data_IF_153647853418
#
_entry.id   IF_153647853418
#
_cell.length_a   1.000
_cell.length_b   1.000
_cell.length_c   1.000
_cell.angle_alpha   90.00
_cell.angle_beta   90.00
_cell.angle_gamma   90.00
#
_symmetry.space_group_name_H-M   'P 1'
#
loop_
_entity.id
_entity.type
_entity.pdbx_description
1 polymer ?
#
# COMPACT_ATOMS: atom_id res chain seq x y z
N UNK A 1 -45.87 0.84 3.62
CA UNK A 1 -44.65 0.10 3.64
C UNK A 1 -43.21 1.03 3.96
N UNK A 2 -43.10 1.63 5.07
CA UNK A 2 -41.91 1.82 5.57
C UNK A 2 -40.84 1.38 4.77
N UNK A 3 -39.63 2.38 4.23
CA UNK A 3 -38.59 1.97 3.92
C UNK A 3 -37.49 1.96 5.14
N UNK A 4 -37.45 0.52 5.26
CA UNK A 4 -36.46 0.17 6.68
C UNK A 4 -35.04 1.44 6.06
N UNK A 5 -34.47 2.06 6.52
CA UNK A 5 -33.65 3.22 6.69
C UNK A 5 -32.56 2.22 6.70
N UNK A 6 -31.83 1.44 5.74
CA UNK A 6 -30.69 0.91 6.34
C UNK A 6 -29.49 1.79 7.21
N UNK A 7 -29.16 1.36 8.26
CA UNK A 7 -28.38 1.98 9.18
C UNK A 7 -27.33 1.98 8.67
N UNK A 8 -26.05 3.25 8.08
CA UNK A 8 -25.15 3.15 7.42
C UNK A 8 -24.50 3.03 9.05
N UNK A 9 -23.47 2.12 8.63
CA UNK A 9 -22.78 1.28 9.67
C UNK A 9 -21.60 2.36 9.29
N UNK A 10 -21.29 3.35 10.90
CA UNK A 10 -20.35 4.07 11.47
C UNK A 10 -18.96 3.77 10.91
N UNK A 11 -18.29 3.94 10.23
CA UNK A 11 -17.17 3.52 9.71
C UNK A 11 -15.74 4.34 10.72
N UNK A 12 -15.31 3.77 11.12
CA UNK A 12 -14.40 4.86 12.01
C UNK A 12 -13.17 5.19 10.85
N UNK A 13 -12.47 6.49 11.04
CA UNK A 13 -11.95 7.25 10.09
C UNK A 13 -11.08 7.20 10.52
N UNK A 14 -9.36 6.92 10.73
CA UNK A 14 -8.09 7.31 10.99
C UNK A 14 -7.99 8.03 10.48
N UNK A 15 -8.28 9.51 11.17
CA UNK A 15 -7.15 11.06 10.00
C UNK A 15 -5.74 11.04 10.37
N UNK A 16 -5.18 10.14 11.01
CA UNK A 16 -3.64 10.36 11.48
C UNK A 16 -3.17 9.79 9.91
N UNK A 17 -3.77 8.77 9.26
CA UNK A 17 -3.27 8.19 8.29
C UNK A 17 -3.45 9.22 7.02
N UNK A 18 -3.86 10.22 7.17
CA UNK A 18 -3.50 11.21 5.73
C UNK A 18 -2.25 12.26 5.92
N UNK A 19 -1.52 11.97 7.06
CA UNK A 19 -0.15 12.20 7.35
C UNK A 19 0.72 11.66 7.10
N UNK A 20 1.90 11.52 6.33
CA UNK A 20 3.20 10.97 6.92
C UNK A 20 3.29 10.99 7.77
N UNK A 21 4.14 10.00 8.41
CA UNK A 21 4.54 9.47 9.77
C UNK A 21 6.11 9.79 9.06
N UNK A 22 6.59 11.26 10.37
CA UNK A 22 8.56 11.38 10.26
C UNK A 22 9.13 10.21 10.78
N UNK A 23 9.30 9.65 10.22
CA UNK A 23 10.49 8.15 10.09
C UNK A 23 11.29 7.87 9.33
N UNK A 24 12.69 7.80 9.96
CA UNK A 24 13.81 7.76 8.62
C UNK A 24 13.45 6.21 8.12
N UNK A 25 13.19 5.82 8.58
CA UNK A 25 12.85 4.49 7.65
C UNK A 25 11.32 4.58 6.37
N UNK A 26 10.94 5.64 6.50
CA UNK A 26 9.77 5.57 5.47
C UNK A 26 10.36 6.70 4.19
N UNK A 27 10.07 5.87 2.80
CA UNK A 27 10.36 7.01 1.87
C UNK A 27 9.66 8.48 1.99
N UNK A 28 10.21 9.26 0.96
CA UNK A 28 9.73 10.80 1.23
C UNK A 28 8.63 10.94 0.28
N UNK A 29 7.39 11.17 0.06
CA UNK A 29 5.76 11.13 -0.54
C UNK A 29 6.66 12.47 -1.60
N UNK A 30 6.29 12.52 -2.82
CA UNK A 30 5.98 13.19 -3.63
C UNK A 30 5.25 14.38 -3.10
N UNK A 31 6.08 15.30 -3.16
CA UNK A 31 5.16 17.08 -2.35
C UNK A 31 3.59 17.19 -3.36
N UNK A 32 3.32 16.94 -4.12
CA UNK A 32 2.39 17.40 -4.90
C UNK A 32 1.23 16.48 -4.66
N UNK A 33 1.67 14.89 -4.04
CA UNK A 33 1.04 13.87 -3.78
C UNK A 33 0.71 14.15 -2.17
N UNK A 34 1.78 14.26 -1.24
CA UNK A 34 1.67 14.51 -0.08
C UNK A 34 0.15 15.83 0.09
N UNK A 35 0.43 16.77 -0.49
CA UNK A 35 -0.32 17.99 -0.51
C UNK A 35 -1.69 17.38 -0.81
N UNK A 36 -2.32 16.61 -1.74
CA UNK A 36 -2.87 16.30 -2.26
C UNK A 36 -3.38 15.62 -0.85
N UNK A 37 -3.22 14.20 -0.42
CA UNK A 37 -3.42 13.60 0.49
C UNK A 37 -4.29 14.28 1.78
N UNK A 38 -2.97 15.16 1.89
CA UNK A 38 -3.60 16.22 3.17
C UNK A 38 -5.36 16.86 3.00
N UNK A 39 -5.22 17.26 1.71
CA UNK A 39 -6.12 17.84 1.10
C UNK A 39 -7.55 17.36 1.25
N UNK A 40 -7.78 15.93 1.47
CA UNK A 40 -8.89 14.96 1.43
C UNK A 40 -9.69 15.50 2.23
N UNK A 41 -11.22 15.84 2.04
CA UNK A 41 -12.24 16.03 2.35
C UNK A 41 -12.91 14.57 3.45
N UNK A 42 -12.61 14.71 4.40
CA UNK A 42 -13.18 13.25 5.38
C UNK A 42 -14.16 13.32 6.11
N UNK A 43 -15.10 14.15 5.61
CA UNK A 43 -16.72 13.93 5.72
C UNK A 43 -16.76 12.85 5.36
N UNK A 44 -17.70 11.73 6.40
CA UNK A 44 -18.80 10.74 5.72
C UNK A 44 -19.70 10.86 4.91
N UNK A 45 -20.17 11.97 5.06
CA UNK A 45 -21.26 12.38 3.93
C UNK A 45 -20.54 12.39 2.66
N UNK A 46 -19.45 12.17 2.36
CA UNK A 46 -18.80 11.71 1.00
C UNK A 46 -18.52 9.76 0.38
N UNK A 47 -18.93 9.45 1.48
CA UNK A 47 -18.48 7.68 1.73
C UNK A 47 -19.58 7.49 0.52
N UNK A 48 -19.24 6.69 -0.62
CA UNK A 48 -20.04 6.00 -1.45
C UNK A 48 -20.41 4.54 -0.63
N UNK A 49 -21.42 3.94 -0.73
CA UNK A 49 -21.51 3.08 -0.10
C UNK A 49 -21.92 1.81 -1.98
N UNK A 50 -20.99 1.55 -1.89
CA UNK A 50 -20.85 0.23 -2.83
C UNK A 50 -20.40 -1.35 -2.65
N UNK A 51 -20.75 -2.49 -3.44
CA UNK A 51 -20.85 -3.78 -2.93
C UNK A 51 -19.38 -4.40 -2.19
N UNK A 52 -18.42 -4.09 -2.67
CA UNK A 52 -17.11 -4.37 -3.14
C UNK A 52 -16.20 -3.44 -1.64
N UNK A 53 -17.04 -2.29 -0.90
CA UNK A 53 -16.17 -1.67 0.30
C UNK A 53 -15.67 -2.51 1.11
N UNK A 54 -16.61 -3.58 1.05
CA UNK A 54 -15.66 -4.41 2.91
C UNK A 54 -14.69 -5.46 1.76
N UNK A 55 -14.27 -5.71 0.43
CA UNK A 55 -13.25 -6.52 -0.12
C UNK A 55 -12.33 -5.62 -0.30
N UNK A 56 -11.64 -4.52 -0.60
CA UNK A 56 -10.95 -3.31 -0.86
C UNK A 56 -10.25 -2.28 0.08
N UNK A 57 -10.96 -2.75 1.40
CA UNK A 57 -11.22 -1.99 2.76
C UNK A 57 -9.68 -1.69 3.33
N UNK A 58 -8.94 -3.53 3.17
CA UNK A 58 -7.63 -3.33 3.58
C UNK A 58 -6.48 -3.20 3.01
N UNK A 59 -5.50 -3.46 3.26
CA UNK A 59 -4.08 -3.38 2.29
C UNK A 59 -3.88 -4.33 1.38
N UNK A 60 -3.28 -4.20 0.09
CA UNK A 60 -2.77 -5.83 -0.60
C UNK A 60 -1.32 -6.00 -0.10
N UNK A 61 -0.60 -5.32 0.50
CA UNK A 61 0.64 -5.69 0.98
C UNK A 61 0.76 -4.71 2.30
N UNK A 62 1.52 -4.95 3.63
CA UNK A 62 1.73 -4.76 4.59
C UNK A 62 1.48 -2.96 4.33
N UNK A 63 0.69 -2.40 5.60
CA UNK A 63 1.25 -1.20 6.00
C UNK A 63 2.62 -0.29 6.01
N UNK A 64 2.95 0.07 5.50
CA UNK A 64 4.34 1.02 5.17
C UNK A 64 5.28 1.22 7.14
N UNK A 65 3.46 1.29 7.48
CA UNK A 65 3.88 2.10 9.22
C UNK A 65 4.17 0.84 9.79
N UNK A 66 3.88 -0.36 9.68
CA UNK A 66 4.32 -1.77 10.22
C UNK A 66 5.66 -2.07 10.76
N UNK A 67 6.40 -1.24 9.57
CA UNK A 67 7.75 -1.25 9.27
C UNK A 67 8.42 -0.08 10.18
N UNK A 68 8.07 1.06 10.43
CA UNK A 68 8.52 2.32 10.37
C UNK A 68 8.36 2.64 11.93
N UNK A 69 8.07 1.57 13.04
CA UNK A 69 8.18 1.73 14.42
C UNK A 69 9.07 2.39 15.18
N UNK A 70 9.36 2.90 16.51
CA UNK A 70 10.46 3.69 16.98
C UNK A 70 11.41 1.92 17.63
N UNK A 71 10.35 1.04 17.53
CA UNK A 71 11.17 -0.04 18.03
C UNK A 71 11.82 -0.87 16.94
N UNK A 72 13.35 -0.62 16.83
CA UNK A 72 13.87 -1.27 15.50
C UNK A 72 13.83 -2.59 15.20
N UNK A 73 13.85 -3.47 16.80
CA UNK A 73 13.96 -4.98 16.65
C UNK A 73 12.47 -5.19 16.08
N UNK A 74 11.41 -4.59 16.67
CA UNK A 74 10.14 -4.87 15.97
C UNK A 74 9.91 -4.83 14.79
N UNK A 75 10.00 -3.30 14.16
CA UNK A 75 10.51 -3.06 13.03
C UNK A 75 11.54 -4.21 11.82
N UNK A 76 12.30 -4.29 12.52
CA UNK A 76 13.08 -5.55 11.95
C UNK A 76 12.12 -6.77 11.53
N UNK A 77 11.40 -7.36 13.00
CA UNK A 77 10.83 -8.53 12.83
C UNK A 77 9.62 -8.59 11.75
N UNK A 78 8.73 -7.52 11.74
CA UNK A 78 8.03 -7.21 10.71
C UNK A 78 8.55 -6.94 9.31
N UNK A 79 9.56 -6.69 8.55
CA UNK A 79 10.27 -6.58 7.62
C UNK A 79 10.71 -8.23 7.34
N UNK A 80 11.38 -8.92 8.05
CA UNK A 80 11.65 -9.97 7.79
C UNK A 80 10.94 -10.96 7.42
N UNK A 81 9.81 -11.32 8.37
CA UNK A 81 8.68 -12.28 8.14
C UNK A 81 8.01 -11.53 6.96
N UNK A 82 7.91 -9.65 6.45
CA UNK A 82 7.25 -9.82 5.16
C UNK A 82 7.90 -10.79 4.24
N UNK A 83 9.28 -10.35 3.88
CA UNK A 83 10.63 -10.77 2.90
C UNK A 83 10.47 -12.37 3.32
N UNK A 84 10.29 -13.16 4.03
CA UNK A 84 9.66 -14.54 3.96
C UNK A 84 8.48 -14.96 3.10
N UNK A 85 7.18 -14.17 2.94
CA UNK A 85 6.29 -14.50 2.36
C UNK A 85 5.98 -13.98 0.89
N UNK A 86 6.91 -12.40 0.79
CA UNK A 86 7.04 -11.60 -0.33
C UNK A 86 6.37 -12.53 -1.43
N UNK A 87 7.35 -13.41 -2.09
CA UNK A 87 7.55 -13.99 -3.02
C UNK A 87 5.76 -15.01 -2.93
N UNK A 88 5.40 -15.70 -2.63
CA UNK A 88 4.29 -16.66 -2.44
C UNK A 88 3.20 -15.44 -2.35
N UNK A 89 3.18 -14.24 -1.87
CA UNK A 89 2.21 -13.40 -1.69
C UNK A 89 2.24 -12.61 -2.73
N UNK A 90 2.69 -12.74 -3.90
CA UNK A 90 2.83 -12.11 -4.86
C UNK A 90 2.29 -12.51 -5.79
N UNK A 91 2.64 -13.88 -5.91
CA UNK A 91 2.22 -14.78 -6.68
C UNK A 91 0.39 -15.27 -6.44
N UNK A 92 0.31 -15.07 -5.15
CA UNK A 92 -1.33 -14.94 -5.03
C UNK A 92 -2.09 -13.58 -5.55
N UNK A 93 -1.31 -12.51 -5.33
CA UNK A 93 -2.08 -11.53 -5.98
C UNK A 93 -2.44 -11.62 -7.46
N UNK A 94 -1.35 -12.20 -7.78
CA UNK A 94 -1.46 -12.03 -9.53
C UNK A 94 -2.24 -13.66 -10.12
N UNK A 95 -2.96 -14.38 -9.23
CA UNK A 95 -3.52 -15.14 -9.48
C UNK A 95 -4.90 -14.82 -9.59
N UNK A 96 -5.42 -13.40 -8.85
CA UNK A 96 -6.74 -12.94 -8.44
C UNK A 96 -6.94 -13.17 -7.10
N UNK A 97 -8.21 -13.01 -6.46
CA UNK A 97 -8.24 -13.03 -5.51
C UNK A 97 -10.09 -12.25 -5.09
N UNK A 98 -10.27 -13.52 -4.89
CA UNK A 98 -11.87 -13.47 -3.89
C UNK A 98 -11.94 -13.03 -2.34
N UNK A 99 -10.98 -13.15 -1.46
CA UNK A 99 -11.06 -12.41 -0.64
C UNK A 99 -10.80 -11.34 0.08
N UNK A 100 -11.07 -10.70 0.92
CA UNK A 100 -10.85 -9.47 1.55
C UNK A 100 -9.91 -9.26 1.81
N UNK A 101 -9.51 -8.01 1.68
CA UNK A 101 -7.77 -7.92 1.77
C UNK A 101 -7.46 -7.28 3.56
N UNK A 102 -6.38 -7.94 3.94
CA UNK A 102 -6.43 -8.20 4.89
C UNK A 102 -6.05 -6.61 6.20
N UNK A 103 -6.70 -6.47 6.86
CA UNK A 103 -6.19 -4.83 7.59
C UNK A 103 -5.54 -5.05 8.27
N UNK A 104 -4.42 -3.89 8.57
CA UNK A 104 -3.09 -3.32 9.56
C UNK A 104 -3.45 -4.34 10.92
N UNK A 105 -3.91 -4.93 11.36
CA UNK A 105 -4.06 -6.27 12.25
C UNK A 105 -3.57 -7.02 12.33
N UNK A 106 -4.34 -7.45 11.10
CA UNK A 106 -4.21 -8.84 10.37
C UNK A 106 -2.74 -9.40 9.96
N UNK A 107 -2.64 -8.11 9.19
CA UNK A 107 -0.64 -8.30 8.83
C UNK A 107 0.09 -8.04 9.73
N UNK A 108 -0.17 -7.17 10.63
CA UNK A 108 0.76 -7.49 11.88
C UNK A 108 0.76 -8.73 12.33
N UNK A 109 -0.34 -9.23 12.85
CA UNK A 109 -0.36 -10.62 13.26
C UNK A 109 0.12 -11.93 12.63
N UNK A 110 -0.18 -12.08 11.65
CA UNK A 110 0.54 -12.85 10.71
C UNK A 110 2.37 -12.82 10.28
N UNK A 111 2.07 -11.40 10.22
CA UNK A 111 4.06 -11.16 10.26
C UNK A 111 4.96 -11.40 11.43
N UNK A 112 4.37 -10.84 12.23
CA UNK A 112 4.83 -11.31 13.79
C UNK A 112 4.97 -13.02 14.15
N UNK A 113 4.02 -13.70 13.96
CA UNK A 113 3.53 -15.25 13.80
C UNK A 113 4.34 -15.90 12.82
N UNK A 114 4.58 -15.60 11.60
CA UNK A 114 6.11 -15.92 10.49
C UNK A 114 7.10 -15.63 11.32
N UNK A 115 7.54 -14.49 11.32
CA UNK A 115 8.97 -14.61 12.13
C UNK A 115 9.16 -14.99 13.07
N UNK A 116 8.58 -15.16 14.23
CA UNK A 116 8.63 -15.94 15.47
C UNK A 116 8.78 -17.54 15.73
N UNK A 117 7.59 -17.80 14.32
CA UNK A 117 7.52 -19.15 13.93
C UNK A 117 9.23 -20.00 13.22
N UNK A 118 9.84 -19.11 12.70
CA UNK A 118 10.81 -19.24 12.12
C UNK A 118 12.02 -18.26 12.85
N UNK A 119 11.71 -17.70 14.37
CA UNK A 119 12.69 -17.11 15.02
C UNK A 119 14.10 -16.51 14.14
N UNK A 120 13.53 -15.20 13.34
CA UNK A 120 14.13 -14.77 12.40
C UNK A 120 15.02 -13.39 13.41
N UNK A 121 14.38 -13.09 14.83
CA UNK A 121 15.22 -12.36 15.64
C UNK A 121 15.06 -13.13 16.78
N UNK A 122 16.66 -13.19 17.11
CA UNK A 122 16.36 -14.02 18.66
C UNK A 122 16.58 -13.08 19.77
N UNK A 123 15.46 -13.12 20.35
CA UNK A 123 15.24 -12.11 21.63
C UNK A 123 16.55 -11.81 22.39
N UNK A 124 16.98 -11.25 23.06
CA UNK A 124 18.68 -10.17 23.73
C UNK A 124 17.98 -11.02 25.20
N UNK A 125 18.64 -12.23 25.83
CA UNK A 125 18.28 -12.67 26.74
C UNK A 125 19.20 -11.93 27.83
N UNK A 126 19.86 -10.79 27.11
CA UNK A 126 20.66 -10.31 28.27
C UNK A 126 20.13 -9.00 28.49
N UNK A 127 19.16 -8.44 28.02
CA UNK A 127 18.01 -7.37 28.49
C UNK A 127 17.07 -8.18 29.59
N UNK A 128 17.08 -9.20 29.65
CA UNK A 128 15.96 -9.57 30.54
C UNK A 128 16.90 -10.30 32.47
N UNK A 129 17.05 -8.73 32.69
CA UNK A 129 17.30 -8.87 33.66
C UNK A 129 16.64 -10.02 34.31
N UNK A 130 17.02 -10.63 35.80
CA UNK A 130 16.66 -11.63 36.61
C UNK A 130 15.95 -10.66 37.52
N UNK A 131 14.95 -10.43 37.53
CA UNK A 131 13.97 -9.96 38.74
C UNK A 131 13.74 -11.35 39.26
N UNK A 132 14.52 -11.12 40.56
CA UNK A 132 14.00 -11.72 41.82
C UNK A 132 13.20 -12.32 42.44
N UNK A 133 12.42 -13.59 42.86
CA UNK A 133 11.48 -13.76 43.76
C UNK A 133 10.74 -12.45 44.24
N UNK A 134 9.39 -13.39 44.21
CA UNK A 134 7.93 -12.88 45.46
C UNK A 134 7.82 -11.42 45.63
N UNK A 135 6.33 -11.43 44.95
CA UNK A 135 5.37 -11.22 45.99
C UNK A 135 4.09 -11.65 45.41
N UNK A 136 3.56 -12.37 46.03
CA UNK A 136 2.24 -12.82 45.53
C UNK A 136 1.14 -11.39 46.08
N UNK A 137 0.50 -10.85 45.20
CA UNK A 137 -0.48 -10.11 45.34
C UNK A 137 -1.69 -9.90 44.18
N UNK A 138 -2.44 -10.93 44.61
CA UNK A 138 -3.76 -10.59 43.60
C UNK A 138 -4.14 -9.60 43.38
N UNK A 139 -4.83 -8.61 42.55
CA UNK A 139 -5.47 -7.90 42.83
C UNK A 139 -5.94 -8.17 41.05
N UNK A 140 -7.73 -7.99 41.15
CA UNK A 140 -8.50 -9.03 40.19
C UNK A 140 -8.39 -8.11 38.48
N UNK A 141 -8.00 -8.95 37.72
CA UNK A 141 -7.71 -8.95 35.92
C UNK A 141 -9.24 -8.90 36.05
N UNK A 142 -9.69 -7.69 35.08
CA UNK A 142 -10.77 -7.84 34.58
C UNK A 142 -10.75 -8.66 33.09
N UNK A 143 -11.34 -9.42 33.28
CA UNK A 143 -11.30 -10.83 32.26
C UNK A 143 -11.91 -10.03 30.86
N UNK A 144 -10.81 -9.77 29.88
CA UNK A 144 -11.53 -9.79 28.39
C UNK A 144 -11.40 -10.72 28.18
N UNK A 145 -12.48 -10.98 27.15
CA UNK A 145 -13.16 -12.14 26.49
C UNK A 145 -12.15 -13.18 25.87
N UNK A 146 -12.04 -14.37 25.93
CA UNK A 146 -10.59 -14.82 25.24
C UNK A 146 -11.40 -15.40 23.88
N UNK A 147 -12.52 -14.58 23.27
CA UNK A 147 -13.15 -15.50 22.18
C UNK A 147 -12.93 -14.68 21.20
N UNK A 148 -12.57 -12.99 21.07
CA UNK A 148 -12.29 -12.32 20.23
C UNK A 148 -10.77 -12.29 19.50
N UNK A 149 -10.02 -12.91 20.01
CA UNK A 149 -8.97 -13.09 19.37
C UNK A 149 -8.28 -14.35 19.11
N UNK A 150 -9.04 -15.56 19.09
CA UNK A 150 -9.23 -16.51 18.64
C UNK A 150 -9.88 -16.80 17.14
N UNK A 151 -10.95 -16.04 17.10
CA UNK A 151 -11.65 -15.76 15.69
C UNK A 151 -11.02 -15.32 14.87
N UNK A 152 -10.22 -13.63 15.29
CA UNK A 152 -9.69 -13.21 14.37
C UNK A 152 -8.22 -13.93 14.07
N UNK A 153 -7.85 -14.97 14.59
CA UNK A 153 -6.51 -15.72 14.19
C UNK A 153 -7.44 -16.27 13.40
N UNK A 154 -8.48 -17.16 13.20
CA UNK A 154 -8.96 -18.37 12.30
C UNK A 154 -9.32 -17.48 10.99
N UNK A 155 -10.17 -16.15 11.37
CA UNK A 155 -10.07 -15.32 10.15
C UNK A 155 -9.00 -14.86 9.30
N UNK A 156 -7.81 -14.57 9.56
CA UNK A 156 -6.31 -14.51 9.04
C UNK A 156 -5.97 -15.59 8.28
N UNK A 157 -6.23 -17.18 9.09
CA UNK A 157 -5.76 -17.85 8.29
C UNK A 157 -6.24 -18.16 6.37
N UNK A 158 -7.71 -18.08 6.73
CA UNK A 158 -8.62 -17.95 5.45
C UNK A 158 -7.99 -16.54 4.10
N UNK A 159 -7.33 -15.60 4.80
CA UNK A 159 -6.77 -14.44 4.00
C UNK A 159 -5.45 -14.54 3.21
N UNK A 160 -4.89 -15.55 4.61
CA UNK A 160 -3.38 -15.99 3.89
C UNK A 160 -3.18 -17.03 3.64
N UNK A 161 -3.78 -17.78 2.98
CA UNK A 161 -3.57 -18.54 1.95
C UNK A 161 -2.03 -19.02 1.06
N UNK A 162 -1.31 -18.66 1.75
CA UNK A 162 0.24 -18.99 1.41
C UNK A 162 0.72 -19.75 1.81
N UNK A 163 2.38 -20.46 1.32
CA UNK A 163 2.71 -21.43 1.61
C UNK A 163 4.75 -20.58 2.64
N UNK A 164 4.44 -21.09 3.59
CA UNK A 164 5.50 -20.29 4.64
C UNK A 164 6.43 -22.20 4.71
N UNK A 165 7.70 -21.32 4.76
CA UNK A 165 8.60 -22.39 4.72
C UNK A 165 8.52 -22.46 6.47
N UNK A 166 8.80 -24.08 6.43
CA UNK A 166 9.50 -24.82 7.64
C UNK A 166 10.64 -23.88 8.35
N UNK A 167 10.74 -23.95 9.49
CA UNK A 167 11.97 -23.09 10.41
C UNK A 167 13.09 -24.16 9.91
N UNK A 168 13.27 -25.31 9.73
CA UNK A 168 14.34 -26.49 8.90
C UNK A 168 14.75 -26.03 7.65
N UNK A 169 13.38 -25.50 7.02
CA UNK A 169 13.77 -25.29 5.73
C UNK A 169 14.40 -23.45 5.07
N UNK A 170 13.78 -22.57 6.00
CA UNK A 170 14.73 -21.46 6.22
C UNK A 170 16.17 -21.86 6.58
N UNK A 171 17.38 -21.16 5.52
CA UNK A 171 18.74 -21.09 6.08
C UNK A 171 18.93 -19.51 5.51
N UNK A 172 18.44 -18.69 4.38
CA UNK A 172 18.75 -17.77 4.44
C UNK A 172 17.73 -17.13 3.84
N UNK A 173 17.32 -15.42 4.07
CA UNK A 173 16.19 -14.34 3.08
C UNK A 173 17.23 -13.68 1.84
N UNK A 174 17.18 -13.92 0.76
CA UNK A 174 18.00 -13.12 -0.13
C UNK A 174 16.61 -11.90 -0.30
N UNK A 175 17.25 -10.77 -0.66
CA UNK A 175 16.89 -9.42 -1.03
C UNK A 175 17.16 -8.68 -2.22
N UNK A 176 16.78 -8.51 -3.48
CA UNK A 176 18.10 -8.09 -4.56
C UNK A 176 19.18 -8.20 -4.50
N UNK A 177 19.32 -9.79 -4.88
CA UNK A 177 20.60 -10.72 -4.61
C UNK A 177 21.63 -10.68 -3.63
N UNK A 178 21.11 -10.00 -2.32
CA UNK A 178 21.39 -9.66 -1.05
C UNK A 178 21.50 -10.85 0.08
N UNK A 179 22.28 -11.53 0.70
CA UNK A 179 21.52 -11.88 1.89
C UNK A 179 21.32 -11.35 2.70
N UNK A 180 20.09 -10.98 3.24
CA UNK A 180 19.86 -9.93 3.96
C UNK A 180 19.89 -10.68 5.26
N UNK A 181 19.43 -11.91 5.53
CA UNK A 181 19.46 -12.94 6.95
C UNK A 181 19.74 -14.07 6.58
N UNK A 182 20.37 -14.76 7.50
CA UNK A 182 21.25 -16.02 7.72
C UNK A 182 20.85 -16.79 9.69
N UNK A 183 20.77 -17.81 9.47
CA UNK A 183 20.31 -17.91 10.78
C UNK A 183 21.44 -17.64 12.16
N UNK A 184 22.18 -16.87 11.69
CA UNK A 184 23.52 -16.64 12.99
C UNK A 184 23.51 -15.29 12.54
N UNK A 185 23.32 -14.38 11.43
CA UNK A 185 24.14 -13.09 10.82
C UNK A 185 22.52 -12.43 10.29
N UNK A 186 22.51 -11.15 10.15
CA UNK A 186 22.08 -10.33 9.97
C UNK A 186 22.72 -8.80 8.87
N UNK A 187 22.43 -8.93 8.18
CA UNK A 187 23.05 -7.86 6.63
C UNK A 187 21.59 -6.88 6.29
N UNK A 188 20.94 -6.37 7.56
CA UNK A 188 20.22 -5.42 6.68
C UNK A 188 20.05 -4.13 7.03
N UNK A 189 20.75 -3.35 5.92
CA UNK A 189 21.73 -1.97 6.45
C UNK A 189 20.28 -1.31 6.21
N UNK A 190 20.35 0.18 6.58
CA UNK A 190 19.05 1.62 6.39
C UNK A 190 18.35 1.59 5.53
N UNK A 191 19.33 1.79 4.19
CA UNK A 191 19.47 2.02 3.03
C UNK A 191 18.26 0.70 2.44
N UNK A 192 18.65 -0.47 2.50
CA UNK A 192 17.93 -1.44 2.32
C UNK A 192 16.27 -1.62 2.57
N UNK A 193 16.29 -1.48 4.23
CA UNK A 193 14.92 -1.20 4.57
C UNK A 193 14.41 -0.51 4.42
N UNK A 194 14.81 0.89 4.18
CA UNK A 194 13.97 2.26 3.52
C UNK A 194 13.08 1.65 2.17
N UNK A 195 14.65 0.74 1.49
CA UNK A 195 13.61 0.34 -0.15
C UNK A 195 12.78 -0.51 -0.07
N UNK A 196 12.99 -1.19 1.10
CA UNK A 196 11.78 -2.61 1.55
C UNK A 196 10.92 -1.88 1.49
N UNK A 197 10.75 -0.82 2.48
CA UNK A 197 9.44 0.02 2.85
C UNK A 197 9.11 0.73 1.70
N UNK A 198 9.95 1.40 0.75
CA UNK A 198 9.37 1.80 -0.68
C UNK A 198 8.65 1.14 -1.41
N UNK A 199 9.28 -0.44 -1.52
CA UNK A 199 8.98 -1.68 -2.52
C UNK A 199 7.27 -1.75 -2.44
N UNK A 200 7.24 -1.74 -0.71
CA UNK A 200 5.33 -1.95 -0.44
C UNK A 200 4.59 -0.58 -0.58
N UNK A 201 4.98 0.25 -0.20
CA UNK A 201 4.16 1.79 -0.95
C UNK A 201 4.05 1.69 -2.31
N UNK A 202 5.18 1.31 -2.70
CA UNK A 202 4.84 1.49 -4.58
C UNK A 202 3.63 0.61 -4.77
N UNK A 203 3.96 -0.80 -4.44
CA UNK A 203 2.62 -1.55 -4.82
C UNK A 203 1.26 -1.91 -3.81
N UNK A 204 1.47 -0.65 -3.54
CA UNK A 204 -0.30 -0.87 -2.43
C UNK A 204 -0.25 0.54 -3.64
N UNK A 205 0.16 1.26 -3.69
CA UNK A 205 -0.23 2.30 -4.52
C UNK A 205 -0.53 2.28 -6.18
N UNK A 206 -0.34 1.35 -7.02
CA UNK A 206 -0.54 0.46 -8.00
C UNK A 206 -1.48 -0.18 -7.61
N UNK A 207 -1.54 -1.30 -6.62
CA UNK A 207 -2.56 -1.93 -6.46
C UNK A 207 -4.17 -1.58 -6.15
N UNK A 208 -4.31 -0.08 -5.64
CA UNK A 208 -5.10 0.56 -4.70
C UNK A 208 -5.73 1.71 -6.48
N UNK A 209 -4.40 1.58 -6.85
CA UNK A 209 -5.05 2.62 -8.15
C UNK A 209 -6.05 2.04 -8.93
N UNK A 210 -5.70 0.30 -9.42
CA UNK A 210 -5.76 -0.83 -9.99
C UNK A 210 -7.49 -0.88 -9.55
N UNK A 211 -7.50 -0.87 -8.35
CA UNK A 211 -8.93 -1.07 -7.85
C UNK A 211 -9.74 0.26 -7.10
N UNK A 212 -9.38 0.91 -7.28
CA UNK A 212 -10.37 2.11 -7.35
C UNK A 212 -10.98 2.21 -8.79
N UNK A 213 -10.18 1.80 -9.86
CA UNK A 213 -10.16 2.18 -11.40
C UNK A 213 -11.59 0.92 -11.45
N UNK A 214 -11.28 -0.23 -10.85
CA UNK A 214 -12.66 -1.34 -10.80
C UNK A 214 -13.49 -0.17 -10.25
N UNK A 215 -13.61 -0.03 -9.00
CA UNK A 215 -14.69 0.32 -8.54
C UNK A 215 -15.79 1.54 -8.98
N UNK A 216 -14.58 2.51 -9.61
CA UNK A 216 -15.44 3.90 -10.19
C UNK A 216 -15.89 3.33 -11.67
N UNK A 217 -15.45 2.19 -12.47
CA UNK A 217 -15.98 2.10 -13.67
C UNK A 217 -16.26 0.53 -13.91
N UNK A 218 -17.44 0.01 -13.02
CA UNK A 218 -17.71 -1.70 -12.79
C UNK A 218 -17.64 -1.59 -14.18
N UNK A 219 -19.02 -1.48 -15.05
CA UNK A 219 -19.26 -1.53 -16.34
C UNK A 219 -18.36 -1.63 -17.36
N UNK A 220 -17.31 -0.46 -17.38
CA UNK A 220 -16.59 -0.90 -17.99
C UNK A 220 -15.79 -2.00 -18.09
N UNK A 221 -15.77 -2.65 -16.43
CA UNK A 221 -14.42 -3.95 -16.47
C UNK A 221 -15.56 -4.98 -16.72
N UNK A 222 -16.71 -4.88 -16.58
CA UNK A 222 -17.46 -5.81 -16.78
C UNK A 222 -17.28 -6.63 -18.37
N UNK A 223 -16.97 -5.31 -19.37
CA UNK A 223 -17.23 -5.89 -21.02
C UNK A 223 -15.34 -6.19 -21.19
N UNK A 224 -15.23 -7.11 -21.83
CA UNK A 224 -14.01 -7.63 -22.23
C UNK A 224 -13.47 -6.60 -23.08
N UNK A 225 -13.81 -5.80 -23.73
CA UNK A 225 -13.66 -4.52 -24.47
C UNK A 225 -13.10 -3.65 -23.82
N UNK A 226 -14.01 -3.35 -22.38
CA UNK A 226 -13.36 -1.93 -21.41
C UNK A 226 -12.40 -2.55 -20.76
N UNK A 227 -12.62 -4.16 -20.14
CA UNK A 227 -11.37 -4.00 -19.56
C UNK A 227 -10.00 -4.35 -20.20
N UNK A 228 -10.15 -4.78 -21.09
CA UNK A 228 -8.61 -4.43 -22.32
C UNK A 228 -8.19 -3.09 -22.33
N UNK A 229 -9.15 -2.51 -22.90
CA UNK A 229 -8.97 -0.75 -22.63
C UNK A 229 -8.95 0.06 -21.71
N UNK A 230 -9.06 -0.44 -20.23
CA UNK A 230 -8.70 -0.51 -19.02
C UNK A 230 -7.18 -0.60 -19.00
N UNK A 231 -6.91 -1.77 -19.04
CA UNK A 231 -5.52 -2.51 -18.71
C UNK A 231 -4.92 -1.81 -19.98
N UNK A 232 -4.79 -1.70 -20.93
CA UNK A 232 -3.74 -0.78 -21.51
C UNK A 232 -3.52 0.56 -21.21
N UNK A 233 -4.52 1.39 -20.65
CA UNK A 233 -4.46 2.49 -20.23
C UNK A 233 -3.72 2.31 -19.24
N UNK A 234 -4.26 1.68 -17.96
CA UNK A 234 -2.82 1.14 -16.80
C UNK A 234 -1.50 0.82 -16.55
N UNK A 235 -1.44 -0.07 -17.81
CA UNK A 235 -0.47 -0.67 -17.93
C UNK A 235 0.91 0.69 -18.58
N UNK A 236 -0.08 1.67 -19.42
CA UNK A 236 1.19 2.69 -19.60
C UNK A 236 1.40 3.67 -18.63
N UNK A 237 0.82 3.68 -17.40
CA UNK A 237 1.19 4.47 -16.06
C UNK A 237 2.74 3.86 -15.36
N UNK A 238 3.14 2.61 -16.03
CA UNK A 238 4.19 1.96 -15.24
C UNK A 238 5.60 2.06 -16.40
N UNK A 239 6.89 2.17 -16.23
CA UNK A 239 7.53 1.93 -16.32
C UNK A 239 7.91 0.99 -17.21
N UNK A 240 7.31 0.03 -16.63
CA UNK A 240 7.84 -2.22 -17.36
C UNK A 240 6.11 -2.21 -17.64
N UNK A 241 4.78 -1.45 -17.49
CA UNK A 241 4.00 -1.57 -18.37
C UNK A 241 3.01 -2.70 -17.76
N UNK A 242 3.25 -2.74 -16.60
CA UNK A 242 3.28 -3.90 -15.59
C UNK A 242 2.86 -3.59 -13.93
N UNK A 243 1.48 -4.10 -13.89
CA UNK A 243 1.47 -3.47 -12.05
C UNK A 243 2.39 -4.15 -10.93
N UNK A 244 2.57 -4.81 -10.71
CA UNK A 244 3.71 -5.48 -9.74
C UNK A 244 4.96 -5.61 -10.50
N UNK A 245 6.14 -5.44 -9.34
CA UNK A 245 7.21 -4.92 -9.66
C UNK A 245 7.73 -6.18 -9.41
N UNK A 246 8.61 -7.10 -10.01
CA UNK A 246 9.34 -8.10 -9.81
C UNK A 246 10.74 -7.89 -9.20
N UNK A 247 11.46 -6.40 -9.62
CA UNK A 247 12.79 -6.07 -9.80
C UNK A 247 12.36 -4.95 -8.94
N UNK A 248 13.53 -4.39 -8.08
CA UNK A 248 13.45 -2.74 -7.80
C UNK A 248 14.41 -2.08 -9.15
N UNK A 249 13.94 -0.83 -9.32
CA UNK A 249 14.11 -0.30 -10.33
C UNK A 249 15.47 0.20 -9.56
N UNK A 250 16.69 0.80 -10.57
CA UNK A 250 18.27 1.12 -10.21
C UNK A 250 17.87 2.57 -9.86
N UNK A 251 17.26 3.24 -10.90
CA UNK A 251 16.72 4.40 -10.55
C UNK A 251 15.51 4.99 -10.32
N UNK A 252 14.98 6.50 -10.06
CA UNK A 252 13.97 6.96 -9.83
C UNK A 252 13.72 7.31 -11.42
N UNK A 253 12.20 6.54 -11.55
CA UNK A 253 11.69 6.47 -12.67
C UNK A 253 9.90 6.74 -12.86
N UNK A 254 9.24 6.92 -14.18
CA UNK A 254 7.67 6.59 -13.36
C UNK A 254 7.74 7.72 -12.88
N UNK A 255 6.47 8.33 -12.45
CA UNK A 255 5.86 9.73 -11.82
C UNK A 255 6.73 10.30 -10.61
N UNK A 256 7.94 9.67 -10.61
CA UNK A 256 8.85 9.53 -9.32
C UNK A 256 10.61 10.05 -10.38
N UNK A 257 9.95 10.04 -11.64
CA UNK A 257 11.64 10.56 -12.49
C UNK A 257 12.28 11.81 -12.06
N UNK A 258 13.27 12.43 -12.32
CA UNK A 258 14.10 13.48 -11.44
C UNK A 258 13.63 14.40 -12.68
N UNK A 259 13.99 14.10 -14.22
CA UNK A 259 13.34 15.08 -15.48
C UNK A 259 12.07 15.09 -15.53
N UNK A 260 11.65 16.15 -16.11
CA UNK A 260 10.49 16.03 -16.58
C UNK A 260 10.25 15.09 -17.74
N UNK A 261 10.88 15.30 -18.59
CA UNK A 261 11.09 14.73 -20.00
C UNK A 261 10.90 13.27 -19.47
N UNK A 262 11.45 12.92 -18.32
CA UNK A 262 11.21 11.31 -18.44
C UNK A 262 9.81 11.11 -17.69
N UNK A 263 9.08 11.80 -16.95
CA UNK A 263 7.82 12.21 -16.26
C UNK A 263 6.53 11.98 -17.04
N UNK A 264 6.76 12.51 -18.05
CA UNK A 264 5.31 13.16 -18.58
C UNK A 264 4.41 12.37 -19.59
N UNK A 265 4.75 10.81 -19.87
CA UNK A 265 4.13 10.27 -20.65
C UNK A 265 3.72 9.23 -19.23
N UNK A 266 3.89 9.29 -18.27
CA UNK A 266 3.59 8.50 -17.03
C UNK A 266 2.16 9.37 -16.31
N UNK A 267 2.83 10.88 -16.54
CA UNK A 267 1.84 11.84 -15.91
C UNK A 267 0.66 12.25 -17.19
N UNK A 268 0.66 11.78 -17.97
CA UNK A 268 -0.28 11.71 -19.32
C UNK A 268 -1.37 10.21 -19.28
N UNK A 269 -0.46 9.40 -18.60
CA UNK A 269 -1.10 7.99 -19.01
C UNK A 269 -2.11 8.00 -17.62
N UNK A 270 -1.63 8.73 -16.85
CA UNK A 270 -2.09 9.15 -15.11
C UNK A 270 -3.41 10.11 -15.38
N UNK A 271 -3.45 10.61 -16.34
CA UNK A 271 -4.51 12.13 -16.69
C UNK A 271 -5.11 11.12 -17.55
N UNK A 272 -4.86 10.56 -18.53
CA UNK A 272 -5.92 9.85 -19.50
C UNK A 272 -7.18 8.77 -18.66
N UNK A 273 -6.58 8.51 -17.43
CA UNK A 273 -6.88 7.37 -16.85
C UNK A 273 -8.01 7.99 -16.04
N UNK A 274 -7.74 9.03 -15.27
CA UNK A 274 -8.95 9.90 -14.35
C UNK A 274 -9.55 10.51 -15.23
N UNK A 275 -9.59 11.09 -16.68
CA UNK A 275 -10.77 11.68 -17.13
C UNK A 275 -11.79 10.72 -17.63
N UNK A 276 -11.41 9.70 -17.47
CA UNK A 276 -12.57 8.75 -17.65
C UNK A 276 -13.51 8.65 -16.31
N UNK A 277 -12.95 8.99 -15.15
CA UNK A 277 -13.55 8.49 -13.83
C UNK A 277 -15.14 9.89 -13.92
N UNK A 278 -15.69 9.67 -12.76
CA UNK A 278 -16.69 10.55 -12.76
C UNK A 278 -16.68 11.62 -11.68
N UNK A 279 -16.96 13.23 -12.42
CA UNK A 279 -16.90 14.19 -11.45
C UNK A 279 -16.49 15.67 -12.24
N UNK A 280 -15.68 16.44 -11.77
CA UNK A 280 -15.88 17.85 -11.98
C UNK A 280 -14.23 17.61 -12.74
N UNK A 281 -13.49 17.59 -12.31
CA UNK A 281 -12.08 17.24 -12.14
C UNK A 281 -12.05 16.87 -13.53
N UNK A 282 -12.42 15.67 -14.02
CA UNK A 282 -11.87 15.10 -15.23
C UNK A 282 -12.16 15.71 -16.45
N UNK A 283 -13.56 16.76 -16.08
CA UNK A 283 -14.11 17.75 -17.17
C UNK A 283 -13.18 18.58 -17.14
N UNK A 284 -12.31 19.46 -16.16
CA UNK A 284 -11.42 20.82 -16.36
C UNK A 284 -10.06 19.56 -17.02
N UNK A 285 -9.89 18.42 -16.42
CA UNK A 285 -8.52 17.77 -16.89
C UNK A 285 -8.75 17.46 -18.59
N UNK A 286 -9.94 17.32 -18.89
CA UNK A 286 -10.31 17.33 -20.22
C UNK A 286 -9.96 18.42 -21.54
N UNK A 287 -9.77 19.90 -20.78
CA UNK A 287 -9.29 20.83 -21.26
C UNK A 287 -7.88 21.21 -21.36
N UNK A 288 -6.98 20.85 -20.67
CA UNK A 288 -5.80 20.70 -21.12
C UNK A 288 -5.20 19.94 -22.25
N UNK A 289 -4.36 20.56 -22.76
CA UNK A 289 -3.45 19.87 -23.72
C UNK A 289 -2.07 19.88 -23.26
N UNK A 290 -1.51 18.36 -22.98
CA UNK A 290 -0.51 18.19 -22.31
C UNK A 290 1.19 18.65 -23.20
N UNK A 291 0.60 18.31 -24.92
CA UNK A 291 1.41 18.64 -25.37
C UNK A 291 1.50 19.29 -27.00
N UNK A 292 2.00 20.41 -27.48
CA UNK A 292 1.49 21.13 -28.76
C UNK A 292 2.67 19.94 -29.83
N UNK A 293 2.22 20.04 -31.04
CA UNK A 293 2.94 19.84 -32.43
C UNK A 293 3.52 21.11 -32.81
N UNK A 294 4.68 21.57 -32.18
CA UNK A 294 5.72 22.75 -33.16
C UNK A 294 6.61 21.91 -33.90
N UNK A 295 6.40 22.43 -35.52
CA UNK A 295 7.95 22.37 -36.07
C UNK A 295 8.04 20.45 -36.64
N UNK A 296 6.68 19.79 -36.13
CA UNK A 296 7.36 18.43 -35.95
C UNK A 296 7.24 17.79 -34.77
N UNK A 297 7.63 18.70 -33.82
CA UNK A 297 8.49 18.26 -32.46
C UNK A 297 7.13 18.08 -31.56
N UNK A 298 7.11 17.24 -30.84
CA UNK A 298 6.09 17.60 -29.51
C UNK A 298 6.92 18.22 -28.16
N UNK A 299 6.22 19.64 -28.16
CA UNK A 299 6.76 20.59 -27.09
C UNK A 299 5.67 20.29 -26.36
N UNK A 300 5.95 20.47 -24.76
CA UNK A 300 5.24 20.00 -23.37
C UNK A 300 5.45 21.07 -23.04
N UNK A 301 4.53 21.95 -21.74
CA UNK A 301 4.29 22.62 -21.11
C UNK A 301 4.49 22.19 -19.94
N UNK A 302 5.56 22.39 -19.14
CA UNK A 302 5.95 22.16 -18.05
C UNK A 302 4.88 21.86 -16.82
N UNK A 303 4.31 23.82 -17.12
CA UNK A 303 3.33 24.14 -15.92
C UNK A 303 2.06 23.55 -16.02
N UNK A 304 1.51 23.14 -17.43
CA UNK A 304 0.31 22.43 -17.60
C UNK A 304 0.72 21.10 -16.82
N UNK A 305 2.18 20.44 -17.18
CA UNK A 305 2.11 18.83 -16.52
C UNK A 305 1.87 19.21 -15.12
N UNK A 306 2.36 20.05 -14.15
CA UNK A 306 2.39 20.48 -13.02
C UNK A 306 1.06 20.49 -12.53
N UNK A 307 0.21 20.91 -13.39
CA UNK A 307 -1.40 21.55 -12.99
C UNK A 307 -2.17 20.51 -12.97
N UNK A 308 -1.87 19.63 -14.09
CA UNK A 308 -2.63 18.15 -14.32
C UNK A 308 -2.16 17.29 -13.09
N UNK A 309 -1.02 17.17 -12.60
CA UNK A 309 -0.24 16.33 -11.70
C UNK A 309 -1.26 16.47 -10.63
N UNK A 310 -1.11 17.76 -9.92
CA UNK A 310 -1.89 18.20 -8.90
C UNK A 310 -3.33 18.19 -9.06
N UNK A 311 -4.22 18.35 -9.94
CA UNK A 311 -5.48 18.23 -10.48
C UNK A 311 -5.81 17.01 -10.19
N UNK A 312 -5.02 15.81 -10.97
CA UNK A 312 -5.43 14.67 -10.86
C UNK A 312 -5.07 13.70 -9.56
N UNK A 313 -3.90 14.05 -9.25
CA UNK A 313 -4.06 13.47 -7.79
C UNK A 313 -4.86 13.64 -6.59
N UNK A 314 -5.23 14.93 -6.57
CA UNK A 314 -6.58 15.81 -5.75
C UNK A 314 -7.22 14.64 -5.87
N UNK A 315 -8.23 14.58 -7.04
CA UNK A 315 -9.12 14.18 -7.51
C UNK A 315 -8.74 12.59 -7.35
N UNK A 316 -7.69 11.88 -7.40
CA UNK A 316 -7.12 10.42 -6.87
C UNK A 316 -7.48 10.27 -5.60
N UNK A 317 -7.03 11.34 -4.85
CA UNK A 317 -6.77 11.29 -3.31
C UNK A 317 -8.12 11.11 -2.33
N UNK A 318 -8.87 11.97 -3.25
CA UNK A 318 -10.71 11.90 -2.67
C UNK A 318 -11.24 10.93 -3.29
N UNK A 319 -10.96 10.84 -4.60
CA UNK A 319 -12.08 9.58 -4.69
C UNK A 319 -12.00 8.51 -4.27
N UNK A 320 -10.26 8.07 -3.91
CA UNK A 320 -9.98 6.67 -2.99
C UNK A 320 -10.68 6.93 -1.61
N UNK A 321 -10.45 7.96 -0.48
CA UNK A 321 -11.43 7.97 0.54
C UNK A 321 -12.67 7.68 0.58
N UNK A 322 -13.36 8.40 -0.94
CA UNK A 322 -15.08 8.63 -1.15
C UNK A 322 -15.19 6.93 -1.33
N UNK A 323 -14.61 5.94 -1.88
CA UNK A 323 -14.99 4.84 -1.73
C UNK A 323 -14.27 3.53 -0.70
N UNK A 324 -13.36 4.06 -0.60
CA UNK A 324 -12.75 3.13 0.69
C UNK A 324 -12.62 3.27 2.04
N UNK A 325 -13.12 4.45 2.40
CA UNK A 325 -13.12 5.32 4.09
C UNK A 325 -11.95 5.18 4.54
N UNK A 326 -10.92 4.94 3.58
CA UNK A 326 -8.69 5.66 4.48
C UNK A 326 -8.34 5.98 3.82
N UNK A 327 -6.98 6.81 4.09
CA UNK A 327 -5.54 7.13 3.12
C UNK A 327 -5.68 6.28 1.96
N UNK A 328 -5.26 6.80 0.96
CA UNK A 328 -4.77 6.14 -0.25
C UNK A 328 -3.02 6.15 0.02
N UNK A 329 -2.37 5.08 -0.59
CA UNK A 329 -0.89 5.51 -0.90
C UNK A 329 -0.72 6.12 -1.82
N UNK A 330 0.37 6.22 -1.78
CA UNK A 330 0.66 7.80 -2.54
C UNK A 330 2.06 7.35 -3.20
N UNK A 331 2.56 7.87 -4.36
CA UNK A 331 3.88 7.44 -5.15
C UNK A 331 4.73 8.41 -3.87
N UNK A 332 6.03 7.61 -3.68
CA UNK A 332 7.43 8.20 -2.89
C UNK A 332 8.52 8.19 -3.84
N UNK A 333 9.09 9.13 -3.67
CA UNK A 333 10.84 8.77 -4.29
C UNK A 333 11.52 7.59 -3.67
N UNK A 334 12.09 7.35 -4.84
CA UNK A 334 12.65 5.89 -4.45
C UNK A 334 13.85 6.20 -3.83
N UNK A 335 14.32 5.38 -2.65
CA UNK A 335 15.36 5.93 -1.73
C UNK A 335 16.80 5.68 -2.18
N UNK A 336 17.68 6.58 -2.77
CA UNK A 336 19.10 6.53 -3.63
C UNK A 336 20.05 6.37 -2.44
N UNK A 337 21.32 5.98 -2.82
CA UNK A 337 22.23 6.20 -1.82
C UNK A 337 23.26 7.49 -1.80
#
# INVERSE_FOLDING_TARGET
MAKVASKKKHIPINISLFEEPGSPCMAKPLDVWRDALAAVDVAESRVVDHPDLQLFRGYAFPPPRLFCTPNDEYSLEMMLGWLVVRTSWMQTICQGRDTPLPNPHQWRNFLRDVARGLELIRPDTRKRAPSAAMTSQASPSTSRPLGRGAKSKEAAKDIFTIHVPSRRALQRIIWHDRTVWQRDSLDFPPLNRRLLVWDVQEHNFRLEFLTLDRCVLPDVWKSPVGAAIRHQKLDAMWPNNFILMDELPTDPSGLTAKDWKDRYRFIEAFRLIIMDWPGQIPEELSRFTCHQKVNGATAWDVSTLERIERLASKHYCQTFFDYFCRAPSVPHVLPTM
#
